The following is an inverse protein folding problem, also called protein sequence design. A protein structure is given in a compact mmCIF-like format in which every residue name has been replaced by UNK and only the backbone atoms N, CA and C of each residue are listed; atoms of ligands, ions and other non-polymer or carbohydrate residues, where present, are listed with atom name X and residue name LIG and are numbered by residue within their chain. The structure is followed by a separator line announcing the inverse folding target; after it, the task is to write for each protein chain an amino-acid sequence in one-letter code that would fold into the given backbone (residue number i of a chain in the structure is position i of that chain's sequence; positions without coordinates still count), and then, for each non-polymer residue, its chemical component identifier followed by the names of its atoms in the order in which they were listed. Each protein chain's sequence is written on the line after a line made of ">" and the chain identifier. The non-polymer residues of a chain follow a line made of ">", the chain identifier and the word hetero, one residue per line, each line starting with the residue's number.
data_IF_435512219386
#
_entry.id   IF_435512219386
#
_cell.length_a   1.000
_cell.length_b   1.000
_cell.length_c   1.000
_cell.angle_alpha   90.00
_cell.angle_beta   90.00
_cell.angle_gamma   90.00
#
_symmetry.space_group_name_H-M   'P 1'
#
loop_
_entity.id
_entity.type
_entity.pdbx_description
1 polymer ?
#
# COMPACT_ATOMS: atom_id res chain seq x y z
N UNK A 1 -18.57 9.35 17.67
CA UNK A 1 -18.76 8.99 16.25
C UNK A 1 -17.28 9.56 15.47
N UNK A 2 -16.81 8.35 14.74
CA UNK A 2 -15.70 9.33 13.64
C UNK A 2 -16.03 9.82 13.10
N UNK A 3 -15.33 10.97 12.73
CA UNK A 3 -16.26 12.20 11.53
C UNK A 3 -14.79 11.99 10.47
N UNK A 4 -14.21 10.79 10.17
CA UNK A 4 -13.56 10.66 8.86
C UNK A 4 -14.34 10.69 7.85
N UNK A 5 -13.96 11.41 6.50
CA UNK A 5 -14.78 11.78 5.17
C UNK A 5 -15.40 10.41 5.14
N UNK A 6 -14.11 9.41 4.82
CA UNK A 6 -14.43 7.76 4.51
C UNK A 6 -14.70 6.69 4.71
N UNK A 7 -15.28 7.13 6.39
CA UNK A 7 -15.69 6.08 7.69
C UNK A 7 -16.99 6.17 7.39
N UNK A 8 -18.06 6.60 6.57
CA UNK A 8 -19.48 6.74 6.62
C UNK A 8 -19.82 5.12 6.93
N UNK A 9 -21.08 4.75 7.14
CA UNK A 9 -22.04 3.52 6.97
C UNK A 9 -22.32 3.50 6.07
N UNK A 10 -22.05 4.73 5.03
CA UNK A 10 -23.33 4.06 3.35
C UNK A 10 -21.97 3.51 2.88
N UNK A 11 -20.49 4.18 2.79
CA UNK A 11 -19.51 3.76 1.97
C UNK A 11 -18.89 2.38 2.82
N UNK A 12 -19.12 2.19 4.08
CA UNK A 12 -18.84 1.05 4.73
C UNK A 12 -19.60 -0.47 3.96
N UNK A 13 -20.78 -0.16 3.41
CA UNK A 13 -21.75 -1.24 2.48
C UNK A 13 -21.72 -1.31 1.53
N UNK A 14 -21.76 -0.21 1.01
CA UNK A 14 -20.42 -0.17 -0.13
C UNK A 14 -19.58 -1.25 -0.33
N UNK A 15 -18.91 -0.57 0.65
CA UNK A 15 -17.61 -1.68 0.09
C UNK A 15 -17.86 -2.93 0.20
N UNK A 16 -18.23 -3.16 1.55
CA UNK A 16 -18.83 -4.87 1.76
C UNK A 16 -19.34 -5.63 1.21
N UNK A 17 -20.49 -4.81 0.46
CA UNK A 17 -21.25 -5.94 -0.52
C UNK A 17 -20.42 -5.81 -2.10
N UNK A 18 -19.45 -4.87 -2.26
CA UNK A 18 -18.58 -4.95 -3.87
C UNK A 18 -17.57 -5.39 -3.41
N UNK A 19 -16.86 -5.60 -2.27
CA UNK A 19 -15.22 -6.33 -2.34
C UNK A 19 -15.03 -7.43 -3.00
N UNK A 20 -14.01 -7.07 -4.12
CA UNK A 20 -13.29 -8.56 -5.11
C UNK A 20 -12.55 -8.98 -4.52
N UNK A 21 -11.32 -8.25 -3.66
CA UNK A 21 -9.93 -8.70 -3.10
C UNK A 21 -10.22 -7.95 -1.93
N UNK A 22 -9.53 -8.40 -1.14
CA UNK A 22 -9.05 -7.86 0.12
C UNK A 22 -8.11 -8.51 1.07
N UNK A 23 -7.05 -8.28 1.30
CA UNK A 23 -6.07 -8.71 1.63
C UNK A 23 -5.19 -8.50 2.74
N UNK A 24 -4.85 -9.01 3.66
CA UNK A 24 -3.87 -8.59 4.71
C UNK A 24 -2.91 -7.76 4.33
N UNK A 25 -2.14 -6.74 4.61
CA UNK A 25 -0.88 -5.87 4.24
C UNK A 25 0.00 -5.70 5.59
N UNK A 26 0.34 -4.64 5.72
CA UNK A 26 1.40 -3.98 6.59
C UNK A 26 2.64 -5.06 6.48
N UNK A 27 3.54 -4.80 8.17
CA UNK A 27 4.47 -5.10 8.40
C UNK A 27 4.96 -6.68 8.35
N UNK A 28 4.27 -7.36 8.68
CA UNK A 28 3.71 -8.83 8.58
C UNK A 28 3.99 -9.60 7.32
N UNK A 29 3.00 -8.95 6.47
CA UNK A 29 3.64 -9.36 4.80
C UNK A 29 4.11 -9.29 4.45
N UNK A 30 5.11 -8.04 4.65
CA UNK A 30 6.88 -8.18 4.62
C UNK A 30 7.74 -8.75 5.19
N UNK A 31 7.33 -9.31 5.73
CA UNK A 31 8.23 -10.15 7.24
C UNK A 31 8.90 -9.34 8.04
N UNK A 32 8.45 -7.97 7.92
CA UNK A 32 9.35 -6.98 8.78
C UNK A 32 8.92 -6.61 10.45
N UNK A 33 7.93 -7.70 10.86
CA UNK A 33 7.26 -7.55 11.47
C UNK A 33 7.76 -7.22 12.91
N UNK A 34 7.63 -6.63 13.92
CA UNK A 34 7.94 -6.92 15.71
C UNK A 34 7.39 -7.70 16.30
N UNK A 35 7.68 -8.57 17.24
CA UNK A 35 6.81 -9.72 17.56
C UNK A 35 6.28 -8.97 19.26
N UNK A 36 4.96 -9.18 18.91
CA UNK A 36 3.79 -8.66 20.13
C UNK A 36 3.31 -7.11 19.68
N UNK A 37 4.05 -6.10 18.40
CA UNK A 37 3.47 -5.12 18.11
C UNK A 37 2.48 -4.59 17.04
N UNK A 38 1.86 -6.08 16.90
CA UNK A 38 1.40 -5.82 15.35
C UNK A 38 -0.16 -5.85 15.20
N UNK A 39 -0.44 -4.71 14.92
CA UNK A 39 -1.59 -3.54 14.58
C UNK A 39 -1.96 -5.00 12.71
N UNK A 40 -3.40 -5.58 12.77
CA UNK A 40 -3.83 -5.73 11.35
C UNK A 40 -4.48 -5.00 10.27
N UNK A 41 -3.08 -4.76 9.45
CA UNK A 41 -3.53 -3.88 8.44
C UNK A 41 -4.06 -4.62 7.23
N UNK A 42 -5.74 -3.85 6.70
CA UNK A 42 -6.16 -5.08 5.09
C UNK A 42 -6.17 -3.87 4.57
N UNK A 43 -6.47 -4.03 3.49
CA UNK A 43 -6.24 -3.13 1.63
C UNK A 43 -6.66 -4.51 0.93
N UNK A 44 -8.21 -3.82 0.48
CA UNK A 44 -8.76 -3.84 -1.03
C UNK A 44 -9.25 -3.15 -1.92
N UNK A 45 -9.61 -3.60 -2.84
CA UNK A 45 -10.67 -3.06 -3.59
C UNK A 45 -11.97 -3.63 -3.83
N UNK A 46 -13.21 -2.74 -3.95
CA UNK A 46 -14.08 -3.29 -4.25
C UNK A 46 -15.31 -2.66 -5.65
N UNK A 47 -15.91 -3.30 -6.36
CA UNK A 47 -16.51 -2.65 -7.71
C UNK A 47 -18.02 -2.11 -7.04
N UNK A 48 -18.22 -0.79 -7.68
CA UNK A 48 -19.21 0.17 -7.38
C UNK A 48 -20.07 -0.36 -8.17
N UNK A 49 -21.31 0.13 -7.61
CA UNK A 49 -22.49 -0.22 -8.03
C UNK A 49 -22.95 1.06 -8.97
N UNK A 50 -23.48 0.38 -10.21
CA UNK A 50 -23.79 1.11 -11.24
C UNK A 50 -23.95 2.89 -11.34
N UNK A 51 -25.08 3.09 -10.40
CA UNK A 51 -25.02 4.72 -9.87
C UNK A 51 -24.07 5.43 -9.52
N UNK A 52 -23.06 4.79 -9.19
CA UNK A 52 -21.89 5.48 -8.87
C UNK A 52 -21.06 5.35 -9.56
N UNK A 53 -20.42 4.93 -11.06
CA UNK A 53 -19.72 5.02 -11.58
C UNK A 53 -20.33 5.12 -12.77
N UNK A 54 -22.07 5.42 -13.39
CA UNK A 54 -22.03 6.13 -14.68
C UNK A 54 -23.45 7.00 -13.99
N UNK A 55 -23.73 6.76 -13.33
CA UNK A 55 -24.93 7.55 -12.48
C UNK A 55 -24.44 9.05 -11.64
N UNK A 56 -25.52 9.64 -10.67
CA UNK A 56 -25.07 10.52 -9.89
C UNK A 56 -24.94 10.70 -8.34
N UNK A 57 -24.65 9.06 -8.07
CA UNK A 57 -25.11 8.41 -6.55
C UNK A 57 -23.60 8.70 -5.53
N UNK A 58 -24.11 9.37 -4.58
CA UNK A 58 -22.78 9.90 -3.52
C UNK A 58 -22.99 9.05 -2.69
N UNK A 59 -21.64 9.25 -1.66
CA UNK A 59 -21.69 9.04 -0.34
C UNK A 59 -22.23 9.87 1.32
N UNK A 60 -22.88 10.28 1.54
CA UNK A 60 -22.75 10.78 2.93
C UNK A 60 -21.59 10.19 3.98
N UNK A 61 -20.96 11.71 4.31
CA UNK A 61 -19.82 11.25 5.06
C UNK A 61 -20.74 11.67 6.35
N UNK A 62 -19.80 11.04 7.91
CA UNK A 62 -20.51 11.01 8.85
C UNK A 62 -20.38 12.58 9.30
N UNK A 63 -19.88 13.45 8.50
CA UNK A 63 -20.15 15.36 8.93
C UNK A 63 -21.53 16.04 8.01
N UNK A 64 -21.88 14.42 7.03
CA UNK A 64 -23.03 15.09 6.33
C UNK A 64 -23.07 15.38 4.74
N UNK A 65 -21.88 15.85 4.88
CA UNK A 65 -21.36 16.21 3.39
C UNK A 65 -21.32 15.09 2.57
N UNK A 66 -22.46 15.31 1.39
CA UNK A 66 -22.36 14.05 0.24
C UNK A 66 -20.63 14.09 -0.94
N UNK A 67 -20.22 13.04 -0.75
CA UNK A 67 -18.98 12.84 -2.07
C UNK A 67 -19.07 12.01 -2.63
N UNK A 68 -18.62 11.73 -3.60
CA UNK A 68 -18.13 10.59 -4.59
C UNK A 68 -17.21 9.16 -3.86
N UNK A 69 -17.77 8.32 -4.31
CA UNK A 69 -17.32 7.09 -3.27
C UNK A 69 -16.25 6.86 -3.70
N UNK A 70 -14.88 6.75 -3.47
CA UNK A 70 -13.07 6.57 -3.87
C UNK A 70 -12.96 5.33 -2.56
N UNK A 71 -13.13 5.39 -1.52
CA UNK A 71 -12.71 4.33 -0.37
C UNK A 71 -13.57 4.47 0.73
N UNK A 72 -13.45 3.23 1.29
CA UNK A 72 -13.92 3.05 3.24
C UNK A 72 -12.74 2.71 3.59
N UNK A 73 -12.59 3.65 4.94
CA UNK A 73 -11.39 3.30 6.02
C UNK A 73 -12.35 3.13 7.07
N UNK A 74 -12.14 2.21 7.90
CA UNK A 74 -11.68 1.63 9.26
C UNK A 74 -10.80 1.34 9.95
N UNK A 75 -10.12 2.71 11.49
CA UNK A 75 -9.29 1.99 12.19
C UNK A 75 -10.05 2.02 13.58
N UNK A 76 -9.75 0.64 14.15
CA UNK A 76 -10.76 0.71 15.27
C UNK A 76 -10.16 1.82 16.59
N UNK A 77 -8.75 1.63 16.26
CA UNK A 77 -8.06 2.77 17.07
C UNK A 77 -9.39 4.13 17.39
N UNK A 78 -9.75 4.72 16.08
CA UNK A 78 -10.49 6.23 16.25
C UNK A 78 -11.72 6.11 16.97
N UNK A 79 -11.90 4.67 17.59
CA UNK A 79 -13.10 4.60 18.58
C UNK A 79 -12.91 5.22 19.89
N UNK A 80 -10.98 4.93 20.41
CA UNK A 80 -10.69 5.87 21.62
C UNK A 80 -10.91 7.44 21.67
N UNK A 81 -10.52 7.64 22.77
CA UNK A 81 -11.34 9.19 23.18
C UNK A 81 -10.34 10.34 22.34
N UNK A 82 -9.05 10.15 21.71
CA UNK A 82 -8.49 10.84 20.78
C UNK A 82 -8.97 10.68 19.37
N UNK A 83 -10.02 9.81 19.33
CA UNK A 83 -10.73 10.18 18.32
C UNK A 83 -9.34 9.35 16.91
N UNK A 84 -9.71 10.59 15.70
CA UNK A 84 -8.84 10.45 14.35
C UNK A 84 -6.70 10.59 14.55
N UNK A 85 -6.92 11.35 15.76
CA UNK A 85 -5.45 11.37 16.37
C UNK A 85 -5.44 9.57 17.00
N UNK A 86 -6.00 8.98 17.10
CA UNK A 86 -5.09 8.06 17.93
C UNK A 86 -4.18 7.11 16.76
N UNK A 87 -3.67 6.33 17.18
CA UNK A 87 -2.98 5.71 16.27
C UNK A 87 -2.76 3.96 16.46
N UNK A 88 -2.85 3.24 15.66
CA UNK A 88 -2.71 1.77 15.32
C UNK A 88 -2.30 1.28 16.36
N UNK A 89 -2.40 0.46 17.24
CA UNK A 89 -1.41 -0.46 17.67
C UNK A 89 -1.52 -1.82 18.14
N UNK A 90 -1.11 -2.40 18.98
CA UNK A 90 -1.70 -4.15 19.06
C UNK A 90 -2.80 -4.58 19.24
N UNK A 91 -3.44 -5.67 18.27
CA UNK A 91 -4.90 -5.73 18.09
C UNK A 91 -5.75 -4.87 17.88
N UNK A 92 -5.22 -3.60 17.22
CA UNK A 92 -6.20 -2.54 16.46
C UNK A 92 -6.44 -3.54 14.74
N UNK A 93 -7.33 -3.26 14.22
CA UNK A 93 -7.55 -3.00 13.02
C UNK A 93 -8.10 -1.84 12.02
N UNK A 94 -6.98 -1.71 10.91
CA UNK A 94 -7.19 -1.10 10.21
C UNK A 94 -7.25 -1.55 8.80
N UNK A 95 -8.60 -0.99 7.60
CA UNK A 95 -9.04 -1.39 6.95
C UNK A 95 -9.06 -0.28 5.88
N UNK A 96 -8.63 -0.25 4.29
CA UNK A 96 -8.84 0.19 3.42
C UNK A 96 -9.53 -0.46 2.39
N UNK A 97 -10.62 -0.63 1.47
CA UNK A 97 -11.08 -0.66 0.87
C UNK A 97 -11.97 -0.03 -0.57
N UNK A 98 -10.69 0.06 -1.30
CA UNK A 98 -10.75 1.21 -2.36
C UNK A 98 -11.24 0.97 -3.34
N UNK A 99 -12.69 1.60 -4.15
CA UNK A 99 -13.04 1.52 -5.39
C UNK A 99 -12.62 1.23 -6.88
N UNK A 100 -13.15 0.31 -7.21
CA UNK A 100 -11.79 -0.45 -8.15
C UNK A 100 -11.37 0.73 -8.88
N UNK A 101 -12.10 2.05 -9.48
CA UNK A 101 -11.42 2.59 -10.65
C UNK A 101 -10.46 3.69 -9.60
N UNK A 102 -10.66 3.69 -8.45
CA UNK A 102 -9.27 4.35 -7.47
C UNK A 102 -8.53 3.64 -7.78
N UNK A 103 -8.51 2.11 -6.72
CA UNK A 103 -7.66 1.40 -6.96
C UNK A 103 -6.83 1.08 -8.35
N UNK A 104 -7.22 0.96 -9.71
CA UNK A 104 -6.76 0.65 -10.90
C UNK A 104 -6.08 1.91 -10.99
N UNK A 105 -6.10 3.47 -11.20
CA UNK A 105 -5.58 4.25 -11.35
C UNK A 105 -4.54 4.46 -10.33
N UNK A 106 -4.48 4.11 -9.13
CA UNK A 106 -3.02 4.15 -8.54
C UNK A 106 -2.18 2.82 -8.70
N UNK A 107 -2.83 1.69 -8.98
CA UNK A 107 -1.93 0.52 -9.41
C UNK A 107 -1.25 0.61 -10.67
N UNK A 108 -2.14 1.27 -11.16
CA UNK A 108 -1.18 1.73 -12.89
C UNK A 108 -0.18 2.76 -12.78
N UNK A 109 -0.39 3.70 -12.12
CA UNK A 109 0.57 4.65 -11.65
C UNK A 109 1.86 4.58 -10.99
N UNK A 110 1.75 2.97 -10.54
CA UNK A 110 2.66 2.10 -9.76
C UNK A 110 2.40 2.48 -8.30
N UNK A 111 2.01 2.68 -7.44
CA UNK A 111 1.47 3.16 -6.04
C UNK A 111 2.09 1.56 -5.12
N UNK A 112 3.23 1.73 -4.50
CA UNK A 112 4.03 0.78 -3.87
C UNK A 112 2.74 -0.44 -3.24
N UNK A 113 2.27 0.23 -2.12
CA UNK A 113 0.46 -0.52 -1.39
C UNK A 113 -0.03 -0.28 -2.00
N UNK A 114 -0.72 0.06 -3.07
CA UNK A 114 -1.74 -0.12 -3.59
C UNK A 114 -1.56 -1.73 -4.59
N UNK A 115 -0.25 -1.80 -4.84
CA UNK A 115 0.05 -2.70 -5.42
C UNK A 115 0.06 -4.27 -4.65
N UNK A 116 0.13 -3.99 -3.24
CA UNK A 116 0.89 -5.23 -2.69
C UNK A 116 -0.51 -6.73 -2.42
N UNK A 117 -1.70 -6.08 -2.73
CA UNK A 117 -3.33 -7.11 -3.04
C UNK A 117 -2.90 -7.92 -4.14
N UNK A 118 -1.92 -7.92 -5.24
CA UNK A 118 -1.65 -8.29 -5.81
C UNK A 118 -0.75 -9.92 -6.11
N UNK A 119 0.11 -9.50 -5.08
CA UNK A 119 1.42 -10.42 -4.97
C UNK A 119 1.23 -11.15 -3.93
N UNK A 120 0.40 -10.68 -2.61
CA UNK A 120 0.43 -11.35 -1.39
C UNK A 120 0.15 -12.96 -1.51
N UNK A 121 0.71 -13.72 -0.60
CA UNK A 121 0.67 -15.24 -0.29
C UNK A 121 -0.58 -15.31 -0.46
N UNK A 122 -1.51 -16.71 -0.35
CA UNK A 122 -2.34 -16.95 -0.49
C UNK A 122 -3.26 -16.91 0.63
N UNK A 123 -2.22 -17.22 2.25
CA UNK A 123 -2.67 -17.41 3.55
C UNK A 123 -2.77 -15.97 4.03
N UNK A 124 -2.85 -15.01 3.09
CA UNK A 124 -2.75 -13.75 3.58
C UNK A 124 -4.33 -13.12 3.03
N UNK A 125 -4.34 -13.49 2.17
CA UNK A 125 -5.87 -13.67 1.42
C UNK A 125 -7.35 -13.89 2.21
N UNK A 126 -7.84 -12.34 3.03
CA UNK A 126 -9.18 -12.29 3.50
C UNK A 126 -10.58 -12.49 2.70
N UNK A 127 -10.75 -11.94 1.91
CA UNK A 127 -11.40 -12.59 0.05
C UNK A 127 -11.02 -12.24 -1.05
N UNK A 128 -11.16 -12.98 -1.73
CA UNK A 128 -11.18 -13.11 -3.11
C UNK A 128 -12.06 -13.51 -3.73
N UNK A 129 -12.91 -13.05 -4.64
CA UNK A 129 -14.21 -13.68 -5.91
C UNK A 129 -12.92 -13.73 -7.04
N UNK A 130 -13.75 -14.49 -8.21
CA UNK A 130 -13.51 -14.55 -9.40
C UNK A 130 -12.89 -13.24 -9.98
N UNK A 131 -13.11 -11.84 -9.86
CA UNK A 131 -12.87 -10.77 -10.33
C UNK A 131 -11.60 -10.27 -10.10
N UNK A 132 -11.16 -10.69 -8.70
CA UNK A 132 -10.01 -10.41 -8.13
C UNK A 132 -9.02 -11.80 -8.12
N UNK A 133 -9.75 -12.85 -8.50
CA UNK A 133 -8.56 -13.99 -8.64
C UNK A 133 -7.64 -13.75 -9.82
N UNK A 134 -8.60 -13.08 -11.07
CA UNK A 134 -8.17 -12.74 -12.28
C UNK A 134 -6.94 -11.83 -12.39
N UNK A 135 -7.52 -10.21 -11.37
CA UNK A 135 -6.85 -9.32 -11.57
C UNK A 135 -5.31 -9.79 -10.79
N UNK A 136 -5.49 -11.08 -9.42
CA UNK A 136 -3.91 -11.40 -9.32
C UNK A 136 -3.18 -12.03 -9.76
N UNK A 137 -3.61 -13.38 -10.69
CA UNK A 137 -3.34 -13.68 -12.18
C UNK A 137 -2.71 -12.78 -13.28
N UNK A 138 -2.97 -11.79 -13.30
CA UNK A 138 -2.60 -10.64 -14.81
C UNK A 138 -1.77 -9.56 -13.99
N UNK A 139 -1.31 -9.96 -12.65
CA UNK A 139 -0.34 -8.90 -11.94
C UNK A 139 0.56 -8.27 -12.44
N UNK A 140 1.17 -8.76 -13.34
CA UNK A 140 2.29 -8.60 -14.11
C UNK A 140 2.05 -7.45 -15.10
N UNK A 141 0.73 -6.84 -15.52
CA UNK A 141 0.03 -6.19 -16.04
C UNK A 141 0.34 -4.81 -15.45
N UNK A 142 0.50 -4.62 -14.22
CA UNK A 142 0.79 -3.16 -13.57
C UNK A 142 2.14 -3.15 -13.42
N UNK A 143 3.07 -4.26 -13.85
CA UNK A 143 4.52 -3.98 -13.82
C UNK A 143 5.17 -2.63 -14.97
N UNK A 144 5.84 -1.74 -14.82
CA UNK A 144 6.35 -1.02 -15.70
C UNK A 144 7.40 -0.18 -14.83
N UNK A 145 8.23 0.28 -16.40
CA UNK A 145 8.99 1.25 -15.78
C UNK A 145 8.65 2.79 -14.72
N UNK A 146 7.25 3.06 -15.68
CA UNK A 146 7.10 4.42 -14.88
C UNK A 146 6.55 3.82 -12.90
N UNK A 147 5.85 2.57 -13.03
CA UNK A 147 5.89 2.04 -11.38
C UNK A 147 7.41 2.01 -10.45
N UNK A 148 8.51 1.34 -11.41
CA UNK A 148 9.55 1.65 -10.94
C UNK A 148 10.37 3.12 -10.01
N UNK A 149 10.06 3.93 -11.04
CA UNK A 149 10.13 5.72 -10.78
C UNK A 149 9.33 5.77 -9.92
N UNK A 150 8.12 5.29 -9.40
CA UNK A 150 7.22 5.50 -8.00
C UNK A 150 7.64 4.71 -7.35
N UNK A 151 8.37 3.69 -7.04
CA UNK A 151 8.70 3.20 -6.13
C UNK A 151 10.55 4.13 -5.58
N UNK A 152 11.06 4.88 -6.52
CA UNK A 152 12.19 5.13 -6.78
C UNK A 152 11.81 6.42 -5.37
N UNK A 153 10.34 7.56 -6.07
CA UNK A 153 10.36 8.60 -5.86
C UNK A 153 9.66 8.36 -3.72
N UNK A 154 8.99 7.43 -3.84
CA UNK A 154 8.56 7.22 -2.40
C UNK A 154 9.93 6.76 -1.31
N UNK A 155 10.79 5.64 -1.74
CA UNK A 155 11.91 5.75 -1.14
C UNK A 155 12.68 6.86 -0.83
N UNK A 156 13.00 8.26 -1.90
CA UNK A 156 12.96 9.36 -1.44
C UNK A 156 12.43 9.67 -0.41
N UNK A 157 11.08 9.81 -0.39
CA UNK A 157 10.41 10.60 0.39
C UNK A 157 10.72 9.66 1.85
N UNK A 158 10.92 8.60 1.94
CA UNK A 158 10.75 8.20 3.19
C UNK A 158 12.43 8.32 3.75
N UNK A 159 13.18 8.17 2.82
CA UNK A 159 14.54 8.59 3.34
C UNK A 159 14.40 10.07 3.90
N UNK A 160 14.07 11.11 3.06
CA UNK A 160 13.63 12.53 3.59
C UNK A 160 13.49 12.41 5.55
N UNK A 161 12.41 11.62 5.15
CA UNK A 161 11.63 11.25 6.66
C UNK A 161 12.96 10.90 7.77
N UNK A 162 13.96 9.87 7.36
CA UNK A 162 14.82 9.19 8.43
C UNK A 162 15.76 10.43 8.66
N UNK A 163 16.40 10.75 7.41
CA UNK A 163 17.13 12.03 7.51
C UNK A 163 16.79 13.22 8.18
N UNK A 164 14.90 13.13 9.09
CA UNK A 164 15.09 14.21 9.70
C UNK A 164 14.59 15.58 9.10
N UNK A 165 14.44 15.62 7.80
CA UNK A 165 13.72 16.70 6.90
C UNK A 165 12.43 17.30 7.26
N UNK A 166 11.81 15.66 7.55
CA UNK A 166 10.41 16.55 7.73
C UNK A 166 10.07 16.83 8.61
N UNK A 167 10.79 17.75 9.52
CA UNK A 167 10.09 18.09 10.92
C UNK A 167 10.56 17.49 12.11
N UNK A 168 10.03 18.50 13.10
CA UNK A 168 10.98 18.37 14.41
C UNK A 168 10.01 17.12 15.17
N UNK A 169 9.43 16.25 14.73
CA UNK A 169 8.56 15.27 15.36
C UNK A 169 9.30 14.00 14.85
N UNK A 170 10.58 14.17 13.70
CA UNK A 170 11.03 13.09 13.62
C UNK A 170 12.45 13.01 13.82
N UNK A 171 12.99 14.86 14.32
CA UNK A 171 14.24 14.99 14.70
C UNK A 171 13.80 14.39 16.57
N UNK A 172 12.93 14.22 17.09
CA UNK A 172 12.69 13.66 18.79
C UNK A 172 13.02 12.11 18.55
N UNK A 173 12.12 11.35 17.75
CA UNK A 173 12.30 10.19 17.66
C UNK A 173 13.55 9.77 17.53
N UNK A 174 13.95 10.11 16.38
CA UNK A 174 15.76 9.86 15.83
C UNK A 174 16.53 9.70 17.40
N UNK A 175 16.22 11.05 17.91
CA UNK A 175 17.13 11.40 19.30
C UNK A 175 17.04 10.50 20.61
N UNK A 176 15.50 9.65 20.29
CA UNK A 176 15.27 8.53 21.52
C UNK A 176 15.56 7.47 21.21
N UNK A 177 16.16 7.08 19.86
CA UNK A 177 16.02 5.70 19.21
C UNK A 177 17.94 5.47 19.54
N UNK A 178 18.31 4.49 20.26
CA UNK A 178 20.33 3.99 20.17
C UNK A 178 20.94 4.74 18.94
N UNK A 179 20.55 3.97 17.81
CA UNK A 179 21.51 3.98 16.77
C UNK A 179 21.23 5.56 15.95
N UNK A 180 20.68 6.51 16.83
CA UNK A 180 20.71 8.28 16.18
C UNK A 180 19.66 8.47 15.12
N UNK A 181 18.88 7.30 14.74
CA UNK A 181 18.06 7.85 13.83
C UNK A 181 16.86 6.92 13.75
N UNK A 182 15.33 7.27 13.25
CA UNK A 182 14.27 6.41 13.40
C UNK A 182 14.10 5.32 12.71
N UNK A 183 14.38 4.24 12.70
CA UNK A 183 14.59 3.29 12.30
C UNK A 183 13.39 2.76 11.51
N UNK A 184 12.32 2.85 11.71
CA UNK A 184 10.75 2.64 10.42
C UNK A 184 10.89 3.29 8.99
N UNK A 185 10.95 4.81 8.90
CA UNK A 185 11.28 5.28 8.06
C UNK A 185 12.72 4.79 7.04
N UNK A 186 13.90 4.26 7.95
CA UNK A 186 14.83 4.03 7.22
C UNK A 186 14.70 2.26 6.76
N UNK A 187 14.48 1.41 7.85
CA UNK A 187 13.53 0.24 6.25
C UNK A 187 12.61 0.53 5.72
N UNK A 188 11.78 1.25 5.51
CA UNK A 188 10.81 1.60 4.96
C UNK A 188 11.35 1.98 3.56
N UNK A 189 12.33 3.22 3.62
CA UNK A 189 13.10 3.51 2.50
C UNK A 189 13.83 1.99 1.81
N UNK A 190 14.87 1.35 2.37
CA UNK A 190 15.14 0.50 2.03
C UNK A 190 14.39 -0.79 1.55
N UNK A 191 13.53 -1.11 2.36
CA UNK A 191 12.24 -2.30 1.26
C UNK A 191 11.86 -1.56 0.08
N UNK A 192 11.59 -0.34 -0.22
CA UNK A 192 10.81 0.30 -1.01
C UNK A 192 11.96 -0.04 -2.28
N UNK A 193 13.14 0.06 -2.16
CA UNK A 193 14.61 0.39 -3.15
C UNK A 193 14.42 -1.43 -3.12
N UNK A 194 14.59 -2.32 -2.55
CA UNK A 194 15.13 -3.83 -2.74
C UNK A 194 13.57 -4.28 -3.89
N UNK A 195 12.45 -3.81 -3.70
CA UNK A 195 11.19 -4.58 -3.98
C UNK A 195 11.05 -3.48 -5.31
N UNK A 196 11.30 -2.40 -5.31
CA UNK A 196 11.23 -1.81 -6.38
C UNK A 196 12.48 -1.89 -7.71
N UNK A 197 13.45 -2.63 -7.40
CA UNK A 197 14.70 -3.09 -7.79
C UNK A 197 14.15 -4.56 -8.38
N UNK A 198 13.59 -5.46 -7.32
CA UNK A 198 12.75 -6.57 -7.93
C UNK A 198 11.98 -6.72 -8.95
N UNK A 199 10.97 -5.77 -8.81
CA UNK A 199 9.70 -5.31 -9.54
C UNK A 199 10.17 -4.92 -11.04
N UNK A 200 11.19 -3.82 -11.49
CA UNK A 200 11.99 -3.80 -12.28
C UNK A 200 12.51 -4.42 -13.39
N UNK A 201 13.24 -5.95 -12.40
CA UNK A 201 14.37 -6.72 -12.83
C UNK A 201 13.39 -8.01 -13.81
N UNK A 202 12.23 -8.52 -12.53
CA UNK A 202 10.77 -9.73 -12.77
C UNK A 202 10.07 -9.28 -12.95
N UNK A 203 9.14 -7.96 -13.10
CA UNK A 203 7.85 -7.41 -13.53
C UNK A 203 6.87 -8.29 -12.07
N UNK A 204 7.57 -8.03 -10.90
CA UNK A 204 6.76 -8.79 -10.01
C UNK A 204 7.27 -8.40 -8.48
N UNK A 205 6.25 -8.07 -7.36
CA UNK A 205 7.17 -8.34 -6.04
C UNK A 205 6.96 -9.48 -5.25
N UNK A 206 7.75 -9.83 -4.60
CA UNK A 206 7.61 -11.02 -3.87
C UNK A 206 7.44 -10.53 -2.50
N UNK A 207 6.44 -11.33 -1.32
CA UNK A 207 6.51 -11.30 -0.47
C UNK A 207 6.04 -12.73 0.23
N UNK A 208 6.69 -12.19 1.37
CA UNK A 208 7.57 -11.25 1.99
C UNK A 208 8.94 -11.45 1.43
N UNK A 209 9.48 -10.69 1.77
CA UNK A 209 10.81 -9.90 1.04
C UNK A 209 11.38 -11.26 1.07
N UNK A 210 12.44 -11.35 0.17
CA UNK A 210 13.49 -12.80 -0.09
C UNK A 210 14.53 -12.42 1.07
N UNK A 211 15.06 -13.35 1.28
CA UNK A 211 16.33 -13.46 2.05
C UNK A 211 17.79 -13.01 0.71
N UNK A 212 18.97 -12.64 1.14
CA UNK A 212 19.14 -11.79 2.35
C UNK A 212 18.63 -10.59 2.50
N UNK A 213 17.99 -10.26 2.10
CA UNK A 213 17.47 -8.72 2.41
C UNK A 213 16.49 -8.25 3.18
N UNK A 214 15.63 -9.17 3.64
CA UNK A 214 14.93 -9.43 4.49
C UNK A 214 15.79 -9.11 5.55
N UNK A 215 16.79 -10.34 6.02
CA UNK A 215 17.29 -9.96 7.30
C UNK A 215 17.75 -8.62 7.20
N UNK A 216 18.16 -7.95 6.79
CA UNK A 216 19.36 -7.11 6.48
C UNK A 216 18.38 -5.63 7.15
N UNK A 217 16.97 -5.94 6.73
CA UNK A 217 15.76 -4.88 6.52
C UNK A 217 15.34 -5.15 8.04
N UNK A 218 15.20 -6.55 8.79
CA UNK A 218 15.19 -6.62 9.82
C UNK A 218 16.36 -6.12 11.02
N UNK A 219 17.26 -6.24 10.76
CA UNK A 219 18.62 -5.60 11.27
C UNK A 219 18.67 -4.10 11.38
N UNK A 220 18.24 -3.63 10.22
CA UNK A 220 17.92 -2.27 10.08
C UNK A 220 16.40 -1.53 11.23
N UNK A 221 15.56 -2.58 10.99
CA UNK A 221 14.28 -2.30 12.08
C UNK A 221 14.57 -2.97 13.26
N UNK A 222 15.40 -3.18 13.94
CA UNK A 222 15.62 -3.40 15.23
C UNK A 222 16.94 -2.11 15.67
N UNK A 223 17.77 -1.53 14.89
CA UNK A 223 18.61 -0.60 14.95
C UNK A 223 19.63 -1.03 15.36
N UNK A 224 20.07 -2.37 14.82
CA UNK A 224 21.61 -2.88 14.78
C UNK A 224 22.69 -1.98 13.75
N UNK A 225 22.24 -1.58 13.07
CA UNK A 225 23.06 -0.25 11.47
C UNK A 225 23.42 0.53 11.86
N UNK A 226 24.85 1.26 11.80
CA UNK A 226 24.97 2.33 12.06
C UNK A 226 24.21 3.63 10.87
N UNK A 227 23.96 4.44 11.65
CA UNK A 227 23.37 5.75 10.47
C UNK A 227 23.88 5.82 9.13
N UNK A 228 25.74 5.68 9.15
CA UNK A 228 25.99 5.63 8.13
C UNK A 228 26.10 4.67 6.72
N UNK A 229 25.83 3.27 7.47
CA UNK A 229 25.41 1.83 6.77
C UNK A 229 24.10 2.21 5.72
N UNK A 230 23.75 2.62 6.67
CA UNK A 230 22.11 2.60 6.08
C UNK A 230 22.29 4.00 5.09
N UNK A 231 22.80 4.74 4.88
CA UNK A 231 23.06 6.18 4.21
C UNK A 231 23.35 5.88 3.02
N UNK A 232 24.61 4.51 2.83
CA UNK A 232 25.30 4.07 1.75
C UNK A 232 24.29 3.35 0.96
N UNK A 233 23.51 2.28 1.93
CA UNK A 233 23.03 1.30 1.44
C UNK A 233 21.22 2.19 0.80
N UNK A 234 20.85 3.02 1.27
CA UNK A 234 19.84 3.86 0.19
C UNK A 234 20.11 4.72 -0.33
N UNK A 235 21.82 5.33 -0.71
CA UNK A 235 22.03 5.36 -2.02
C UNK A 235 22.86 4.63 -2.79
N UNK A 236 23.00 3.62 -3.11
CA UNK A 236 23.11 2.44 -3.62
C UNK A 236 21.66 1.95 -4.72
N UNK A 237 20.70 1.68 -3.44
CA UNK A 237 19.40 1.65 -4.05
C UNK A 237 18.61 2.50 -4.85
N UNK A 238 19.02 3.84 -4.70
CA UNK A 238 18.53 5.16 -5.71
C UNK A 238 19.16 5.05 -6.95
N UNK A 239 20.64 4.89 -6.88
CA UNK A 239 20.95 4.62 -8.02
C UNK A 239 20.97 3.43 -9.17
N UNK A 240 20.74 2.33 -8.17
CA UNK A 240 20.39 1.27 -8.87
C UNK A 240 18.80 0.61 -9.34
N UNK A 241 17.85 1.40 -8.54
CA UNK A 241 16.79 1.86 -9.49
C UNK A 241 16.40 2.84 -10.19
N UNK A 242 17.10 4.10 -10.38
CA UNK A 242 17.45 4.78 -11.44
C UNK A 242 18.35 4.43 -12.76
N UNK A 243 19.00 3.36 -12.66
CA UNK A 243 19.77 2.61 -14.03
C UNK A 243 18.78 1.51 -14.60
N UNK A 244 17.82 0.61 -13.18
CA UNK A 244 16.84 -0.02 -13.76
C UNK A 244 15.79 0.47 -14.37
N UNK A 245 15.43 1.68 -14.19
CA UNK A 245 14.24 2.18 -14.51
C UNK A 245 14.56 2.81 -15.88
N UNK A 246 15.71 3.23 -16.47
CA UNK A 246 16.26 3.19 -17.74
C UNK A 246 16.50 2.25 -18.44
N UNK A 247 16.77 1.02 -18.10
CA UNK A 247 17.07 -0.13 -18.77
C UNK A 247 16.10 -0.61 -18.79
N UNK A 248 15.36 -1.09 -18.17
CA UNK A 248 14.27 -2.74 -17.70
C UNK A 248 13.65 -2.86 -19.24
N UNK A 249 13.25 -4.07 -19.22
CA UNK A 249 12.85 -4.60 -20.50
C UNK A 249 11.20 -4.61 -20.44
N UNK A 250 10.55 -3.41 -18.82
CA UNK A 250 9.09 -3.50 -18.55
C UNK A 250 8.63 -2.67 -20.03
N UNK A 251 7.43 -2.63 -20.00
CA UNK A 251 6.81 -1.40 -20.68
C UNK A 251 7.32 0.05 -20.15
N UNK A 252 6.59 0.97 -20.52
CA UNK A 252 6.75 2.32 -20.01
C UNK A 252 5.76 2.56 -18.79
N UNK A 253 4.76 2.28 -19.44
CA UNK A 253 3.33 2.16 -18.48
C UNK A 253 2.66 0.79 -18.54
N UNK A 254 1.64 0.44 -17.31
CA UNK A 254 1.43 -0.50 -17.03
C UNK A 254 -0.23 -1.11 -18.22
N UNK A 255 -0.80 -1.86 -17.97
CA UNK A 255 -1.45 -2.19 -19.58
C UNK A 255 -2.89 -1.59 -19.21
N UNK A 256 -3.08 -0.55 -19.53
CA UNK A 256 -4.03 0.55 -19.00
C UNK A 256 -5.73 -0.28 -19.94
N UNK A 257 -5.27 -0.83 -21.17
CA UNK A 257 -6.56 -1.31 -22.29
C UNK A 257 -7.07 -2.23 -21.75
N UNK A 258 -6.22 -3.54 -20.95
CA UNK A 258 -6.63 -4.78 -20.16
C UNK A 258 -7.17 -4.18 -18.85
N UNK A 259 -6.84 -3.46 -18.40
CA UNK A 259 -7.25 -2.45 -17.01
C UNK A 259 -8.46 -2.30 -17.50
N UNK A 260 -8.76 -1.40 -17.89
CA UNK A 260 -10.09 -0.51 -18.59
C UNK A 260 -11.08 -1.70 -18.82
N UNK A 261 -10.77 -3.01 -19.78
CA UNK A 261 -11.84 -4.09 -20.19
C UNK A 261 -12.09 -4.51 -19.02
N UNK A 262 -11.22 -5.06 -17.82
CA UNK A 262 -11.28 -5.61 -16.78
C UNK A 262 -12.44 -5.18 -15.67
N UNK A 263 -12.28 -3.65 -15.66
CA UNK A 263 -12.99 -2.72 -14.85
C UNK A 263 -14.48 -3.29 -15.51
N UNK A 264 -14.74 -2.92 -16.59
CA UNK A 264 -15.98 -2.86 -17.58
C UNK A 264 -16.43 -4.08 -17.65
N UNK A 265 -16.17 -5.14 -17.55
CA UNK A 265 -16.21 -6.75 -17.51
C UNK A 265 -16.75 -7.16 -16.38
N UNK A 266 -15.89 -6.43 -15.89
CA UNK A 266 -15.80 -7.55 -14.36
C UNK A 266 -17.15 -6.70 -13.06
N UNK A 267 -17.42 -5.35 -13.27
CA UNK A 267 -18.57 -4.55 -12.86
C UNK A 267 -19.94 -4.97 -13.49
N UNK A 268 -19.94 -5.05 -14.60
CA UNK A 268 -21.26 -5.93 -15.39
C UNK A 268 -21.70 -7.08 -14.63
N UNK A 269 -20.25 -7.59 -14.65
CA UNK A 269 -20.80 -9.39 -14.36
C UNK A 269 -21.34 -9.66 -12.84
N UNK A 270 -21.12 -8.59 -11.88
CA UNK A 270 -20.84 -8.56 -10.47
C UNK A 270 -21.98 -8.50 -10.26
N UNK A 271 -22.63 -7.43 -10.41
CA UNK A 271 -24.08 -6.61 -10.41
C UNK A 271 -25.36 -7.01 -11.04
N UNK A 272 -24.85 -7.78 -12.57
CA UNK A 272 -26.15 -8.56 -13.01
C UNK A 272 -26.71 -9.41 -12.77
N UNK A 273 -25.93 -9.78 -10.76
CA UNK A 273 -26.55 -11.05 -9.80
C UNK A 273 -27.54 -10.51 -9.27
#
# INVERSE_FOLDING_TARGET
>A
MIRHPHAGEEARRLAEAGTVLLTQVGSGVHGTAVEGQDDRDELGLCLEPAEFVTGLARVRTPGGREIPFEQYELHTAWARPRGLAERSGPGDLDVVVYSARKWARLALAGNPTVLLPLWVPGGEVVRVTDAGRELRENASRFASRAAGRRFLGYLRSQRAAFLGERGRRAAVRARRSGPGYDPKPAMHALRLGVQGLELLRTGRVTLPVPGPDLDALRSVRRGEWARADVEAWLADLEADLAAAAAASPLPESGDRAWVDDWLTRSHRAFWAR
#
